data_IF_708295331095
#
_entry.id   IF_708295331095
#
_cell.length_a   1.000
_cell.length_b   1.000
_cell.length_c   1.000
_cell.angle_alpha   90.00
_cell.angle_beta   90.00
_cell.angle_gamma   90.00
#
_symmetry.space_group_name_H-M   'P 1'
#
loop_
_entity.id
_entity.type
_entity.pdbx_description
1 polymer ?
#
# COMPACT_ATOMS: atom_id res chain seq x y z
N UNK A 1 35.81 17.47 75.33
CA UNK A 1 36.29 18.58 74.22
C UNK A 1 37.06 18.27 73.33
N UNK A 2 36.25 17.78 72.02
CA UNK A 2 36.61 18.65 70.53
C UNK A 2 37.40 19.09 70.38
N UNK A 3 37.86 18.63 69.00
CA UNK A 3 38.32 19.74 67.74
C UNK A 3 39.29 18.37 66.94
N UNK A 4 38.96 17.79 65.85
CA UNK A 4 38.53 18.20 64.48
C UNK A 4 39.75 19.21 64.17
N UNK A 5 40.71 18.50 63.23
CA UNK A 5 41.12 19.26 62.48
C UNK A 5 41.26 18.31 60.80
N UNK A 6 40.36 19.36 60.20
CA UNK A 6 39.96 19.06 59.06
C UNK A 6 41.13 19.70 57.79
N UNK A 7 41.38 18.31 57.51
CA UNK A 7 42.55 18.45 56.35
C UNK A 7 41.84 18.53 54.99
N UNK A 8 41.13 19.49 54.78
CA UNK A 8 41.14 20.05 52.91
C UNK A 8 41.97 19.56 52.03
N UNK A 9 41.55 18.84 51.62
CA UNK A 9 42.15 17.87 49.74
C UNK A 9 41.60 18.63 49.52
N UNK A 10 42.17 20.03 48.88
CA UNK A 10 41.81 21.08 47.49
C UNK A 10 42.04 19.69 46.21
N UNK A 11 40.52 19.36 45.87
CA UNK A 11 41.06 18.64 44.58
C UNK A 11 40.86 19.79 43.92
N UNK A 12 42.07 19.80 43.21
CA UNK A 12 42.33 20.57 41.72
C UNK A 12 42.36 19.71 40.57
N UNK A 13 40.81 20.08 40.51
CA UNK A 13 40.13 19.23 39.43
C UNK A 13 41.06 19.91 38.16
N UNK A 14 42.13 19.25 37.28
CA UNK A 14 42.97 19.58 36.51
C UNK A 14 41.83 19.35 34.93
N UNK A 15 41.43 20.40 34.53
CA UNK A 15 40.60 20.55 33.22
C UNK A 15 41.71 20.44 32.43
N UNK A 16 41.39 19.23 31.97
CA UNK A 16 42.01 18.51 30.59
C UNK A 16 41.75 19.47 29.22
N UNK A 17 42.32 20.68 28.78
CA UNK A 17 41.75 21.41 27.91
C UNK A 17 41.91 20.62 26.75
N UNK A 18 40.86 20.44 26.02
CA UNK A 18 40.50 19.64 24.70
C UNK A 18 41.24 19.87 23.73
N UNK A 19 42.35 18.97 23.77
CA UNK A 19 43.59 18.79 22.53
C UNK A 19 42.55 19.55 21.12
N UNK A 20 42.76 20.71 21.11
CA UNK A 20 42.03 21.57 19.72
C UNK A 20 43.13 20.99 18.37
N UNK A 21 42.45 20.47 17.66
CA UNK A 21 43.07 20.30 16.19
C UNK A 21 43.60 21.23 15.61
N UNK A 22 44.97 21.35 14.36
CA UNK A 22 45.25 22.45 13.38
C UNK A 22 44.68 21.59 12.36
N UNK A 23 44.94 22.95 11.19
CA UNK A 23 44.54 21.86 9.84
C UNK A 23 45.63 21.08 9.37
N UNK A 24 46.85 21.15 10.06
CA UNK A 24 48.13 20.26 9.93
C UNK A 24 47.63 18.88 10.61
N UNK A 25 47.21 18.71 11.70
CA UNK A 25 47.34 17.79 12.14
C UNK A 25 46.01 16.82 11.79
N UNK A 26 44.97 17.98 11.41
CA UNK A 26 43.47 17.46 10.19
C UNK A 26 44.36 16.39 8.81
N UNK A 27 45.45 16.77 8.13
CA UNK A 27 46.26 16.40 7.28
C UNK A 27 47.04 14.99 7.42
N UNK A 28 47.50 15.02 8.40
CA UNK A 28 47.71 14.05 9.11
C UNK A 28 46.86 12.50 9.48
N UNK A 29 45.70 13.28 10.08
CA UNK A 29 44.93 11.95 10.07
C UNK A 29 44.03 11.81 8.63
N UNK A 30 43.92 12.59 8.06
CA UNK A 30 43.56 12.28 6.68
C UNK A 30 44.26 11.60 5.49
N UNK A 31 45.88 11.67 5.69
CA UNK A 31 46.59 10.90 5.38
C UNK A 31 46.98 9.44 5.88
N UNK A 32 46.72 9.23 7.28
CA UNK A 32 46.43 8.03 8.04
C UNK A 32 45.38 7.26 7.71
N UNK A 33 44.45 8.20 7.19
CA UNK A 33 43.25 7.38 6.88
C UNK A 33 42.24 7.26 8.51
N UNK A 34 42.98 7.93 9.26
CA UNK A 34 42.09 8.06 10.72
C UNK A 34 41.13 8.25 10.77
N UNK A 35 40.08 7.93 10.04
CA UNK A 35 38.57 8.22 9.71
C UNK A 35 37.65 8.47 10.93
N UNK A 36 37.75 7.87 12.11
CA UNK A 36 37.29 8.47 13.61
C UNK A 36 37.75 9.58 14.36
N UNK A 37 39.25 9.53 14.55
CA UNK A 37 39.51 10.87 15.29
C UNK A 37 39.15 12.28 14.28
N UNK A 38 39.56 11.88 12.78
CA UNK A 38 39.31 13.52 12.13
C UNK A 38 38.24 13.65 12.15
N UNK A 39 36.79 12.69 11.66
CA UNK A 39 35.69 13.06 12.27
C UNK A 39 35.29 13.56 13.61
N UNK A 40 35.81 13.20 14.63
CA UNK A 40 35.73 13.95 15.93
C UNK A 40 36.18 15.04 16.07
N UNK A 41 37.08 15.70 15.83
CA UNK A 41 37.88 17.11 15.53
C UNK A 41 37.80 17.79 14.32
N UNK A 42 37.66 17.51 13.12
CA UNK A 42 37.24 18.45 11.80
C UNK A 42 36.72 19.83 12.31
N UNK A 43 35.96 19.75 13.20
CA UNK A 43 34.96 21.34 13.71
C UNK A 43 35.83 22.38 14.54
N UNK A 44 37.17 21.60 15.36
CA UNK A 44 38.36 21.77 16.02
C UNK A 44 38.97 23.32 14.81
N UNK A 45 39.12 23.03 13.42
CA UNK A 45 39.12 24.28 12.85
C UNK A 45 38.57 25.59 12.56
N UNK A 46 39.41 26.65 12.78
CA UNK A 46 38.20 27.87 12.80
C UNK A 46 37.28 28.02 11.28
N UNK A 47 36.10 28.67 11.34
CA UNK A 47 34.88 28.63 10.22
C UNK A 47 36.17 29.51 9.18
N UNK A 48 36.31 30.35 9.70
CA UNK A 48 37.84 31.39 8.65
C UNK A 48 38.39 30.41 8.39
N UNK A 49 38.86 29.49 8.44
CA UNK A 49 40.16 28.98 7.95
C UNK A 49 39.45 27.32 7.22
N UNK A 50 38.44 27.30 6.93
CA UNK A 50 37.82 25.51 6.43
C UNK A 50 37.38 26.36 5.12
N UNK A 51 38.71 26.10 4.27
CA UNK A 51 38.84 26.19 2.85
C UNK A 51 38.75 25.21 1.69
N UNK A 52 38.64 25.42 1.02
CA UNK A 52 38.20 24.04 -0.16
C UNK A 52 39.00 22.76 0.20
N UNK A 53 40.24 22.67 0.61
CA UNK A 53 40.82 21.72 1.39
C UNK A 53 40.46 20.71 2.18
N UNK A 54 40.12 21.74 3.33
CA UNK A 54 39.42 21.28 4.46
C UNK A 54 37.44 20.57 4.18
N UNK A 55 37.24 21.27 3.19
CA UNK A 55 36.21 20.86 2.51
C UNK A 55 36.11 19.80 2.14
N UNK A 56 37.38 19.34 0.99
CA UNK A 56 37.44 17.95 0.46
C UNK A 56 37.87 17.02 1.92
N UNK A 57 38.99 17.15 2.49
CA UNK A 57 39.67 16.44 3.06
C UNK A 57 38.14 15.69 3.84
N UNK A 58 37.60 16.78 4.44
CA UNK A 58 36.25 16.23 5.17
C UNK A 58 35.06 15.65 5.03
N UNK A 59 34.86 15.82 3.41
CA UNK A 59 33.87 14.86 3.09
C UNK A 59 34.63 13.66 2.18
N UNK A 60 35.40 13.32 1.89
CA UNK A 60 36.20 12.10 1.90
C UNK A 60 36.35 11.50 3.49
N UNK A 61 36.73 12.24 4.18
CA UNK A 61 37.03 11.43 5.38
C UNK A 61 35.50 10.69 5.83
N UNK A 62 34.33 11.66 5.68
CA UNK A 62 32.90 10.90 6.16
C UNK A 62 32.53 10.04 5.36
N UNK A 63 32.65 10.23 4.23
CA UNK A 63 32.36 9.05 3.51
C UNK A 63 32.75 7.77 3.81
N UNK A 64 33.96 7.63 3.85
CA UNK A 64 34.93 6.72 4.01
C UNK A 64 34.62 6.03 5.10
N UNK A 65 34.18 6.89 6.33
CA UNK A 65 34.18 6.41 7.63
C UNK A 65 32.32 5.67 7.82
N UNK A 66 31.53 6.32 6.97
CA UNK A 66 30.58 5.25 6.99
C UNK A 66 30.45 4.51 6.42
N UNK A 67 31.27 4.09 5.00
CA UNK A 67 31.32 3.00 4.23
C UNK A 67 32.31 1.92 5.10
N UNK A 68 33.05 2.39 5.87
CA UNK A 68 34.22 1.36 6.67
C UNK A 68 33.05 0.55 7.71
N UNK A 69 32.12 1.75 8.23
CA UNK A 69 31.05 1.18 9.47
C UNK A 69 30.39 -0.17 8.50
N UNK A 70 29.61 0.53 7.11
CA UNK A 70 29.11 -0.76 6.11
C UNK A 70 29.93 -1.82 6.08
N UNK A 71 31.25 -1.77 6.32
CA UNK A 71 32.04 -3.07 5.81
C UNK A 71 32.12 -3.47 6.33
N UNK A 72 32.36 -3.32 7.84
CA UNK A 72 32.53 -4.33 9.25
C UNK A 72 30.94 -4.36 9.94
N UNK A 73 29.95 -4.40 9.34
CA UNK A 73 28.70 -4.56 9.97
C UNK A 73 28.58 -4.09 10.90
N UNK A 74 28.85 -2.72 11.51
CA UNK A 74 29.00 -2.34 13.13
C UNK A 74 27.55 -0.83 12.92
N UNK A 75 26.70 -1.38 12.16
CA UNK A 75 25.42 -0.65 11.89
C UNK A 75 24.85 -1.08 13.72
N UNK A 76 24.78 0.25 14.44
CA UNK A 76 23.82 0.31 15.64
C UNK A 76 23.37 1.81 15.79
N UNK A 77 22.48 1.64 16.54
CA UNK A 77 21.98 3.17 17.07
C UNK A 77 22.79 4.40 17.53
N UNK A 78 23.92 3.99 18.19
CA UNK A 78 24.90 4.62 18.81
C UNK A 78 25.45 5.91 17.62
N UNK A 79 26.34 4.59 16.60
CA UNK A 79 26.50 5.09 15.20
C UNK A 79 25.95 5.76 14.43
N UNK A 80 24.56 5.69 14.49
CA UNK A 80 23.79 6.43 13.58
C UNK A 80 23.30 7.52 14.05
N UNK A 81 23.26 7.74 15.18
CA UNK A 81 23.51 9.39 16.05
C UNK A 81 24.36 10.31 15.68
N UNK A 82 25.52 9.53 15.41
CA UNK A 82 27.21 10.13 15.60
C UNK A 82 27.26 10.58 13.82
N UNK A 83 26.87 9.42 13.20
CA UNK A 83 26.44 9.92 11.71
C UNK A 83 25.63 10.79 11.31
N UNK A 84 24.36 10.99 12.00
CA UNK A 84 23.00 11.74 12.17
C UNK A 84 23.84 13.33 12.09
N UNK A 85 24.72 13.28 13.23
CA UNK A 85 25.65 14.65 13.71
C UNK A 85 26.09 15.58 12.47
N UNK A 86 26.52 14.18 11.62
CA UNK A 86 27.67 14.62 10.62
C UNK A 86 26.78 15.22 9.42
N UNK A 87 25.80 14.87 9.19
CA UNK A 87 24.67 15.30 8.21
C UNK A 87 24.25 16.55 8.49
N UNK A 88 24.08 17.26 9.80
CA UNK A 88 23.75 18.83 9.98
C UNK A 88 24.50 19.66 9.74
N UNK A 89 26.03 18.95 9.14
CA UNK A 89 27.03 20.37 8.40
C UNK A 89 26.81 20.66 7.08
N UNK A 90 26.70 21.83 6.54
CA UNK A 90 26.33 22.24 5.32
C UNK A 90 27.29 21.55 4.26
N UNK A 91 28.20 21.79 4.89
CA UNK A 91 29.34 20.79 3.72
C UNK A 91 29.29 19.37 3.33
N UNK A 92 28.83 18.78 4.17
CA UNK A 92 28.40 17.35 4.18
C UNK A 92 26.95 16.80 3.64
N UNK A 93 26.24 17.74 4.02
CA UNK A 93 24.52 18.08 3.72
C UNK A 93 24.61 17.97 2.11
N UNK A 94 25.73 19.06 1.65
CA UNK A 94 25.37 19.64 -0.11
C UNK A 94 26.12 18.62 -0.54
N UNK A 95 26.94 17.25 -0.44
CA UNK A 95 27.41 16.44 -0.88
C UNK A 95 27.31 15.01 -1.20
N UNK A 96 26.55 14.92 -2.81
CA UNK A 96 26.17 13.89 -2.61
C UNK A 96 26.74 12.13 -2.37
N UNK A 97 27.84 12.02 -2.63
CA UNK A 97 28.45 10.85 -2.13
C UNK A 97 28.35 10.51 -0.32
N UNK A 98 28.47 11.39 0.37
CA UNK A 98 28.38 11.66 1.78
C UNK A 98 26.52 11.29 1.98
N UNK A 99 25.77 12.01 1.42
CA UNK A 99 24.16 11.73 1.60
C UNK A 99 24.10 10.61 1.00
N UNK A 100 24.59 9.83 0.11
CA UNK A 100 24.35 8.31 -0.12
C UNK A 100 25.00 7.68 0.55
N UNK A 101 26.00 7.81 1.35
CA UNK A 101 26.54 6.65 2.14
C UNK A 101 25.87 6.92 3.58
N UNK A 102 25.49 8.06 3.43
CA UNK A 102 24.95 7.84 4.98
C UNK A 102 23.02 6.96 4.85
N UNK A 103 22.62 6.96 3.78
CA UNK A 103 20.95 6.68 3.22
C UNK A 103 21.55 5.56 3.41
N UNK A 104 22.63 4.70 2.77
CA UNK A 104 22.77 3.12 2.71
C UNK A 104 22.93 2.91 4.30
N UNK A 105 23.93 3.64 4.59
CA UNK A 105 23.90 3.06 6.72
C UNK A 105 22.71 3.44 7.30
N UNK A 106 21.35 4.16 7.34
CA UNK A 106 20.20 4.27 7.59
C UNK A 106 19.47 2.87 7.13
N UNK A 107 19.52 2.51 5.97
CA UNK A 107 18.60 1.23 5.26
C UNK A 107 18.94 -0.04 6.68
N UNK A 108 20.47 -0.36 6.43
CA UNK A 108 21.03 -1.52 7.41
C UNK A 108 20.62 -1.30 8.75
N UNK A 109 20.47 0.00 9.16
CA UNK A 109 20.14 0.36 10.41
C UNK A 109 18.61 0.32 10.32
N UNK A 110 17.92 0.93 9.56
CA UNK A 110 16.25 0.69 10.16
C UNK A 110 15.82 -1.16 9.28
N UNK A 111 16.82 -1.95 9.03
CA UNK A 111 16.43 -2.86 9.09
C UNK A 111 16.07 -4.06 10.07
N UNK A 112 17.11 -3.43 11.69
CA UNK A 112 17.36 -4.18 12.55
C UNK A 112 16.20 -3.59 13.25
N UNK A 113 15.54 -2.36 13.29
CA UNK A 113 15.21 -1.38 14.31
C UNK A 113 13.71 -1.91 14.41
N UNK A 114 13.32 -1.86 15.85
CA UNK A 114 11.94 -2.59 16.02
C UNK A 114 10.81 -1.29 16.25
N UNK A 115 12.08 -0.19 16.87
CA UNK A 115 11.15 1.19 17.75
C UNK A 115 12.12 2.07 17.34
N UNK A 116 11.78 2.58 15.98
CA UNK A 116 12.87 3.87 15.68
C UNK A 116 12.08 5.19 15.02
N UNK A 117 10.88 5.39 15.52
CA UNK A 117 10.00 6.48 15.10
C UNK A 117 10.41 7.85 15.05
N UNK A 118 11.26 7.94 16.21
CA UNK A 118 12.26 9.47 16.30
C UNK A 118 13.16 9.26 15.14
N UNK A 119 14.11 8.35 14.98
CA UNK A 119 14.96 7.96 14.39
C UNK A 119 15.02 7.92 13.07
N UNK A 120 13.90 7.49 12.78
CA UNK A 120 13.37 7.84 11.25
C UNK A 120 12.77 8.85 11.03
N UNK A 121 11.78 9.91 11.97
CA UNK A 121 11.57 11.02 11.41
C UNK A 121 13.31 12.14 11.40
N UNK A 122 13.98 12.13 12.12
CA UNK A 122 15.43 12.60 12.01
C UNK A 122 16.17 12.30 10.64
N UNK A 123 16.04 10.55 10.31
CA UNK A 123 16.39 10.60 9.30
C UNK A 123 15.45 10.99 7.49
N UNK A 124 14.11 11.22 7.70
CA UNK A 124 13.64 11.60 6.45
C UNK A 124 14.00 13.76 6.55
N UNK A 125 14.18 14.11 7.82
CA UNK A 125 14.17 15.45 8.49
C UNK A 125 15.66 15.75 7.19
N UNK A 126 16.75 14.98 7.19
CA UNK A 126 18.10 15.21 7.13
C UNK A 126 18.48 14.65 5.94
N UNK A 127 17.96 13.63 5.51
CA UNK A 127 18.43 12.80 4.21
C UNK A 127 17.98 13.30 3.09
N UNK A 128 19.08 13.35 2.05
CA UNK A 128 18.87 13.37 0.46
C UNK A 128 17.74 12.32 0.23
N UNK A 129 16.85 12.21 -0.66
CA UNK A 129 15.69 11.56 -0.71
C UNK A 129 16.31 10.65 -2.23
N UNK A 130 16.47 8.95 -1.59
CA UNK A 130 16.61 8.61 -2.45
C UNK A 130 16.08 6.69 -2.61
N UNK A 131 15.02 7.07 -4.12
CA UNK A 131 13.79 6.14 -3.97
C UNK A 131 13.95 4.91 -3.53
N UNK A 132 14.98 4.08 -4.20
CA UNK A 132 15.31 2.66 -3.95
C UNK A 132 15.70 2.70 -2.18
N UNK A 133 15.97 3.36 -1.52
CA UNK A 133 16.82 3.23 -0.26
C UNK A 133 15.61 3.63 0.45
N UNK A 134 14.90 4.49 0.18
CA UNK A 134 13.53 5.27 0.99
C UNK A 134 12.40 4.09 0.93
N UNK A 135 12.32 2.68 0.00
CA UNK A 135 11.21 1.96 -0.48
C UNK A 135 11.60 0.91 0.51
N UNK A 136 13.22 0.14 0.23
CA UNK A 136 13.98 -0.30 1.01
C UNK A 136 13.63 -0.12 2.39
N UNK A 137 13.91 0.91 3.34
CA UNK A 137 13.49 1.24 4.73
C UNK A 137 11.80 0.96 4.83
N UNK A 138 10.90 1.74 3.94
CA UNK A 138 9.74 1.60 3.95
C UNK A 138 9.02 0.09 4.42
N UNK A 139 9.55 -0.95 3.67
CA UNK A 139 9.42 -2.56 3.65
C UNK A 139 9.77 -3.41 4.41
N UNK A 140 10.86 -2.67 5.91
CA UNK A 140 11.16 -2.92 6.80
C UNK A 140 10.11 -2.62 8.14
N UNK A 141 9.58 -1.70 8.02
CA UNK A 141 8.90 -0.70 8.99
C UNK A 141 7.93 -1.81 9.10
N UNK A 142 7.47 -1.55 10.54
CA UNK A 142 6.32 -2.51 11.01
C UNK A 142 4.30 -2.26 10.24
N UNK A 143 3.66 -2.41 10.34
CA UNK A 143 2.30 -2.18 9.61
C UNK A 143 1.87 -0.84 9.90
N UNK A 144 1.97 -0.32 11.44
CA UNK A 144 1.60 0.57 12.02
C UNK A 144 2.34 2.35 11.57
N UNK A 145 3.70 1.56 11.66
CA UNK A 145 4.34 2.73 11.01
C UNK A 145 4.52 3.44 9.48
N UNK A 146 4.49 2.27 8.75
CA UNK A 146 4.17 2.37 7.19
C UNK A 146 2.85 3.21 6.93
N UNK A 147 1.69 3.45 7.78
CA UNK A 147 1.06 4.45 7.45
C UNK A 147 1.03 5.69 7.42
N UNK A 148 2.04 5.92 8.77
CA UNK A 148 2.30 7.38 9.13
C UNK A 148 3.61 7.76 8.15
N UNK A 149 4.03 6.81 6.80
CA UNK A 149 5.09 7.07 5.93
C UNK A 149 5.00 6.98 4.99
N UNK A 150 4.07 7.16 4.32
CA UNK A 150 3.73 6.82 3.04
C UNK A 150 4.27 7.53 1.92
N UNK A 151 5.01 8.79 2.69
CA UNK A 151 5.49 9.34 1.69
C UNK A 151 7.31 8.65 1.28
N UNK A 152 7.45 7.80 1.74
CA UNK A 152 8.90 7.15 1.65
C UNK A 152 8.55 6.06 0.41
N UNK A 153 7.56 5.70 0.30
CA UNK A 153 6.88 5.08 -0.89
C UNK A 153 6.69 6.15 -2.13
N UNK A 154 6.21 6.99 -1.80
CA UNK A 154 5.35 8.21 -3.09
C UNK A 154 6.17 8.69 -4.20
N UNK A 155 7.28 8.72 -2.84
CA UNK A 155 8.40 9.13 -3.96
C UNK A 155 9.15 8.56 -5.39
N UNK A 156 9.32 6.67 -4.71
CA UNK A 156 9.36 5.73 -5.83
C UNK A 156 8.29 5.48 -6.37
N UNK A 157 6.85 6.02 -6.40
CA UNK A 157 5.74 5.71 -7.03
C UNK A 157 5.59 6.60 -7.89
N UNK A 158 6.14 8.30 -7.70
CA UNK A 158 6.16 9.31 -8.54
C UNK A 158 7.36 9.01 -9.73
N UNK A 159 8.37 8.34 -9.57
CA UNK A 159 8.85 8.22 -10.72
C UNK A 159 9.14 8.04 -11.76
N UNK A 160 10.09 7.77 -12.38
CA UNK A 160 9.64 7.58 -13.94
C UNK A 160 9.83 6.20 -14.19
N UNK A 161 10.75 5.67 -12.73
CA UNK A 161 10.72 3.77 -12.34
C UNK A 161 9.50 3.33 -11.84
N UNK A 162 8.45 3.57 -11.83
CA UNK A 162 7.57 3.58 -10.89
C UNK A 162 6.72 2.11 -11.21
N UNK A 163 7.03 1.65 -12.74
CA UNK A 163 6.52 0.41 -13.09
C UNK A 163 7.17 -0.69 -12.38
N UNK A 164 8.31 -0.39 -12.05
CA UNK A 164 9.12 -1.98 -11.19
C UNK A 164 9.13 -2.00 -9.67
N UNK A 165 8.69 -0.81 -9.15
CA UNK A 165 8.07 -0.72 -7.55
C UNK A 165 6.57 -1.06 -7.52
N UNK A 166 6.06 -0.83 -8.29
CA UNK A 166 4.20 -1.11 -8.79
C UNK A 166 4.53 -3.20 -9.09
N UNK A 167 5.47 -3.71 -9.52
CA UNK A 167 5.41 -4.83 -9.54
C UNK A 167 5.84 -5.22 -8.24
N UNK A 168 6.42 -5.39 -7.57
CA UNK A 168 6.74 -5.95 -6.33
C UNK A 168 5.33 -5.15 -5.65
N UNK A 169 5.36 -7.02 -4.67
CA UNK A 169 4.65 -6.88 -3.83
C UNK A 169 3.80 -6.31 -2.73
N UNK A 170 5.13 -5.45 -1.96
CA UNK A 170 4.79 -4.68 -1.32
C UNK A 170 4.41 -2.80 -1.39
N UNK A 171 4.78 -2.75 -3.12
CA UNK A 171 5.03 -1.85 -3.25
C UNK A 171 3.35 -1.47 -4.03
N UNK A 172 2.91 -2.60 -4.66
CA UNK A 172 1.51 -3.16 -4.94
C UNK A 172 0.86 -3.02 -3.63
N UNK A 173 1.03 -3.33 -2.15
CA UNK A 173 -0.10 -3.04 -1.06
C UNK A 173 0.19 -1.50 -0.80
N UNK A 174 1.58 -0.91 -1.00
CA UNK A 174 1.45 0.37 -0.41
C UNK A 174 0.55 1.50 -1.35
N UNK A 175 1.08 1.07 -2.57
CA UNK A 175 0.22 1.36 -3.48
C UNK A 175 -1.64 1.57 -3.41
N UNK A 176 -1.91 0.22 -2.96
CA UNK A 176 -3.20 0.05 -3.03
C UNK A 176 -3.73 1.08 -1.56
N UNK A 177 -2.85 0.67 -0.56
CA UNK A 177 -3.22 1.69 1.01
C UNK A 177 -3.32 2.97 0.57
N UNK A 178 -2.64 3.88 0.12
CA UNK A 178 -2.29 5.20 -0.23
C UNK A 178 -3.53 5.61 -1.42
N UNK A 179 -4.12 4.66 -1.99
CA UNK A 179 -5.21 5.14 -2.87
C UNK A 179 -6.66 4.83 -2.06
N UNK A 180 -7.00 3.91 -1.33
CA UNK A 180 -7.96 3.97 -0.72
C UNK A 180 -8.18 4.94 0.43
N UNK A 181 -6.84 5.39 0.44
CA UNK A 181 -6.76 6.66 2.09
C UNK A 181 -6.93 7.64 1.01
N UNK A 182 -6.61 8.08 -0.21
CA UNK A 182 -6.81 9.52 -0.66
C UNK A 182 -7.69 9.51 -1.72
N UNK A 183 -8.10 8.72 -2.10
CA UNK A 183 -9.27 8.60 -3.37
C UNK A 183 -10.58 8.36 -2.14
N UNK A 184 -11.82 9.05 -2.82
CA UNK A 184 -12.95 8.95 -2.47
C UNK A 184 -13.94 8.26 -3.65
N UNK A 185 -14.98 7.56 -3.14
CA UNK A 185 -15.34 6.45 -4.15
C UNK A 185 -16.67 7.40 -5.04
N UNK A 186 -16.92 9.11 -3.94
CA UNK A 186 -17.44 9.87 -4.53
C UNK A 186 -16.19 11.25 -6.02
N UNK A 187 -14.66 10.59 -6.70
CA UNK A 187 -14.37 11.16 -7.09
C UNK A 187 -14.72 10.86 -8.32
N UNK A 188 -15.18 12.50 -9.23
CA UNK A 188 -14.66 12.33 -10.96
C UNK A 188 -13.32 11.30 -11.34
N UNK A 189 -13.74 11.09 -12.50
CA UNK A 189 -12.21 10.79 -13.14
C UNK A 189 -10.86 11.54 -13.62
N UNK A 190 -11.67 13.37 -13.44
CA UNK A 190 -11.09 14.36 -13.51
C UNK A 190 -10.54 13.99 -12.09
N UNK A 191 -11.14 14.28 -11.05
CA UNK A 191 -10.79 14.29 -9.69
C UNK A 191 -9.62 13.13 -9.05
N UNK A 192 -9.98 11.95 -9.78
CA UNK A 192 -8.77 11.07 -9.78
C UNK A 192 -7.35 11.22 -10.15
N UNK A 193 -7.43 11.71 -11.49
CA UNK A 193 -5.94 12.11 -12.06
C UNK A 193 -5.51 13.08 -11.84
N UNK A 194 -6.45 14.48 -11.32
CA UNK A 194 -5.92 15.23 -10.48
C UNK A 194 -4.86 14.49 -8.84
N UNK A 195 -5.75 14.18 -8.38
CA UNK A 195 -5.14 13.65 -7.22
C UNK A 195 -3.78 12.56 -7.00
N UNK A 196 -3.78 11.76 -8.16
CA UNK A 196 -3.16 11.00 -8.52
C UNK A 196 -1.90 11.70 -8.79
N UNK A 197 -1.44 13.05 -9.50
CA UNK A 197 0.01 13.27 -9.78
C UNK A 197 0.58 13.37 -8.08
N UNK A 198 0.20 13.37 -7.08
CA UNK A 198 0.41 13.77 -5.63
C UNK A 198 0.81 12.14 -5.45
N UNK A 199 0.18 11.29 -5.69
CA UNK A 199 0.38 9.63 -5.49
C UNK A 199 1.39 8.87 -6.29
N UNK A 200 1.11 9.29 -7.19
CA UNK A 200 2.00 7.78 -8.69
C UNK A 200 2.50 8.32 -9.74
N UNK A 201 3.20 7.98 -10.52
CA UNK A 201 3.40 7.95 -12.03
C UNK A 201 2.40 7.18 -12.80
N UNK A 202 1.50 7.56 -13.36
CA UNK A 202 0.82 6.92 -14.58
C UNK A 202 1.31 5.63 -15.16
N UNK A 203 2.30 5.04 -14.88
CA UNK A 203 3.17 4.11 -15.47
C UNK A 203 3.34 2.87 -14.23
N UNK A 204 2.92 2.95 -12.60
CA UNK A 204 2.77 2.56 -12.14
C UNK A 204 1.73 1.63 -12.21
N UNK A 205 0.88 2.34 -13.27
CA UNK A 205 -0.40 1.00 -13.09
C UNK A 205 -0.30 -0.39 -13.66
N UNK A 206 0.96 -0.26 -14.63
CA UNK A 206 1.35 -1.25 -15.62
C UNK A 206 2.05 -2.18 -14.68
N UNK A 207 2.42 -2.17 -13.07
CA UNK A 207 3.06 -2.90 -12.76
C UNK A 207 1.87 -4.05 -12.03
N UNK A 208 0.80 -3.63 -12.54
CA UNK A 208 -0.28 -4.73 -12.05
C UNK A 208 -0.39 -5.71 -13.21
N UNK A 209 -0.49 -7.23 -13.24
CA UNK A 209 -1.02 -7.65 -14.05
C UNK A 209 -2.36 -8.20 -14.12
N UNK A 210 -2.87 -8.73 -15.51
CA UNK A 210 -4.26 -8.68 -15.42
C UNK A 210 -4.79 -9.67 -14.27
N UNK A 211 -4.28 -10.63 -13.85
CA UNK A 211 -4.53 -11.79 -12.71
C UNK A 211 -4.64 -10.49 -11.32
N UNK A 212 -3.82 -9.50 -11.32
CA UNK A 212 -4.00 -9.12 -9.76
C UNK A 212 -4.73 -8.09 -10.15
N UNK A 213 -5.46 -7.52 -11.09
CA UNK A 213 -6.65 -6.78 -11.07
C UNK A 213 -7.85 -7.58 -11.15
N UNK A 214 -7.89 -9.16 -11.54
CA UNK A 214 -8.97 -9.57 -11.36
C UNK A 214 -8.92 -9.80 -9.91
N UNK A 215 -7.65 -10.25 -9.20
CA UNK A 215 -8.17 -10.50 -7.43
C UNK A 215 -8.43 -9.82 -7.14
N UNK A 216 -8.26 -8.10 -7.24
CA UNK A 216 -8.26 -7.13 -6.35
C UNK A 216 -9.82 -6.52 -6.56
N UNK A 217 -10.24 -7.10 -7.98
CA UNK A 217 -11.70 -6.19 -8.05
C UNK A 217 -12.99 -7.15 -7.63
N UNK A 218 -12.23 -8.68 -7.30
CA UNK A 218 -13.02 -9.77 -6.68
C UNK A 218 -14.09 -9.63 -5.97
N UNK A 219 -14.13 -9.00 -4.59
CA UNK A 219 -14.64 -9.00 -3.68
C UNK A 219 -15.73 -7.87 -3.81
N UNK A 220 -15.47 -6.84 -4.65
CA UNK A 220 -16.62 -6.18 -4.89
C UNK A 220 -16.78 -5.34 -3.77
N UNK A 221 -16.05 -4.65 -2.64
CA UNK A 221 -16.41 -3.76 -1.83
C UNK A 221 -15.72 -2.61 -1.81
N UNK A 222 -15.79 -1.81 -0.65
CA UNK A 222 -15.25 -0.26 -0.78
C UNK A 222 -14.05 -0.22 -1.33
N UNK A 223 -13.25 -1.31 -0.83
CA UNK A 223 -11.78 -0.87 -1.50
C UNK A 223 -11.63 -1.68 -2.97
N UNK A 224 -12.73 -2.39 -3.26
CA UNK A 224 -12.42 -2.87 -4.83
C UNK A 224 -12.97 -1.51 -5.47
N UNK A 225 -13.60 -0.91 -5.23
CA UNK A 225 -14.78 -0.04 -5.71
C UNK A 225 -13.41 1.43 -6.29
N UNK A 226 -12.81 1.91 -4.68
CA UNK A 226 -11.33 2.75 -5.36
C UNK A 226 -10.91 2.37 -6.41
N UNK A 227 -10.32 1.36 -6.18
CA UNK A 227 -9.27 0.03 -6.98
C UNK A 227 -9.57 0.88 -8.50
N UNK A 228 -11.29 -0.14 -8.72
CA UNK A 228 -12.03 -0.22 -10.05
C UNK A 228 -12.12 1.51 -10.45
N UNK A 229 -12.20 3.11 -9.35
CA UNK A 229 -12.80 3.91 -10.15
C UNK A 229 -11.07 4.35 -10.44
N UNK A 230 -9.81 4.08 -9.86
CA UNK A 230 -8.52 4.47 -10.19
C UNK A 230 -7.82 4.18 -11.40
N UNK A 231 -8.00 2.38 -11.22
CA UNK A 231 -7.54 2.16 -12.77
C UNK A 231 -8.60 2.17 -13.62
N UNK A 232 -9.44 2.46 -13.81
CA UNK A 232 -11.03 3.08 -15.15
C UNK A 232 -10.49 4.32 -15.18
N UNK A 233 -10.14 4.95 -14.74
CA UNK A 233 -9.43 6.37 -15.00
C UNK A 233 -8.52 6.87 -15.72
N UNK A 234 -7.18 6.00 -15.96
CA UNK A 234 -6.30 5.68 -16.69
C UNK A 234 -6.35 4.74 -17.86
N UNK A 235 -7.79 4.10 -17.88
CA UNK A 235 -8.16 3.35 -18.74
C UNK A 235 -7.50 1.74 -18.89
N UNK A 236 -6.81 1.24 -17.57
CA UNK A 236 -5.88 0.05 -17.26
C UNK A 236 -7.01 -0.83 -17.14
N UNK A 237 -8.38 -1.09 -17.35
CA UNK A 237 -9.12 -2.18 -16.81
C UNK A 237 -9.48 -2.08 -18.26
N UNK A 238 -9.44 -3.59 -18.85
CA UNK A 238 -10.36 -4.01 -20.09
C UNK A 238 -11.64 -4.27 -20.23
N UNK A 239 -12.28 -4.40 -21.44
CA UNK A 239 -13.49 -4.04 -21.43
C UNK A 239 -14.35 -5.25 -20.59
N UNK A 240 -13.67 -6.15 -20.67
CA UNK A 240 -14.34 -7.75 -20.17
C UNK A 240 -14.59 -7.37 -18.66
N UNK A 241 -13.28 -7.50 -18.41
CA UNK A 241 -12.94 -7.47 -16.91
C UNK A 241 -14.02 -6.30 -15.97
N UNK A 242 -14.31 -5.10 -16.61
CA UNK A 242 -14.52 -4.00 -16.66
C UNK A 242 -16.35 -4.71 -16.22
N UNK A 243 -16.86 -5.17 -16.96
CA UNK A 243 -18.35 -6.01 -17.29
C UNK A 243 -18.37 -7.10 -16.32
N UNK A 244 -17.89 -7.43 -16.02
CA UNK A 244 -17.52 -8.17 -14.83
C UNK A 244 -17.28 -7.71 -14.00
N UNK A 245 -16.80 -6.91 -13.32
CA UNK A 245 -16.89 -6.17 -12.34
C UNK A 245 -18.14 -5.14 -11.54
N UNK A 246 -18.72 -4.85 -12.79
CA UNK A 246 -19.76 -3.83 -12.36
C UNK A 246 -21.02 -4.99 -12.57
N UNK A 247 -21.08 -6.17 -13.47
CA UNK A 247 -21.92 -6.93 -13.38
C UNK A 247 -21.99 -7.52 -11.54
N UNK A 248 -20.92 -7.73 -10.84
CA UNK A 248 -20.60 -8.30 -10.03
C UNK A 248 -21.18 -7.08 -8.78
N UNK A 249 -20.63 -6.27 -9.13
CA UNK A 249 -20.98 -4.90 -8.13
C UNK A 249 -22.62 -4.69 -7.91
N UNK A 250 -23.36 -5.17 -8.59
CA UNK A 250 -25.10 -5.00 -8.50
C UNK A 250 -25.66 -6.64 -7.79
N UNK A 251 -24.82 -7.06 -7.96
CA UNK A 251 -25.16 -8.92 -7.42
C UNK A 251 -24.55 -9.05 -5.48
N UNK A 252 -23.54 -7.63 -5.56
CA UNK A 252 -22.71 -7.49 -4.18
C UNK A 252 -23.34 -6.18 -3.30
N UNK A 253 -25.13 -5.95 -3.16
CA UNK A 253 -25.70 -4.72 -2.29
C UNK A 253 -25.05 -3.26 -2.69
N UNK A 254 -25.02 -3.16 -4.39
CA UNK A 254 -24.53 -1.31 -4.23
C UNK A 254 -24.93 -0.45 -3.63
N UNK A 255 -23.70 0.80 -3.63
CA UNK A 255 -24.28 1.51 -2.44
C UNK A 255 -23.97 3.15 -4.06
N UNK A 256 -25.31 3.81 -3.80
CA UNK A 256 -25.25 5.18 -4.59
C UNK A 256 -24.00 5.72 -4.50
N UNK A 257 -23.60 6.01 -5.91
CA UNK A 257 -21.87 6.47 -6.42
C UNK A 257 -22.04 6.15 -7.97
N UNK A 258 -20.32 6.98 -8.56
CA UNK A 258 -20.32 6.56 -9.69
C UNK A 258 -20.42 5.30 -10.47
N UNK A 259 -19.70 4.14 -9.66
CA UNK A 259 -20.32 2.89 -9.63
C UNK A 259 -20.83 2.21 -10.08
N UNK A 260 -22.30 2.38 -8.89
CA UNK A 260 -23.56 2.50 -9.43
C UNK A 260 -23.93 2.92 -10.98
N UNK A 261 -23.94 3.91 -11.17
CA UNK A 261 -24.15 4.32 -12.69
C UNK A 261 -23.98 3.81 -13.21
N UNK A 262 -22.44 3.52 -13.45
CA UNK A 262 -21.72 2.79 -14.49
C UNK A 262 -22.14 1.26 -14.40
N UNK A 263 -22.14 0.49 -13.67
CA UNK A 263 -23.29 -0.76 -13.35
C UNK A 263 -24.29 -1.09 -13.41
N UNK A 264 -25.09 0.37 -13.54
CA UNK A 264 -26.55 0.61 -14.09
C UNK A 264 -26.67 0.93 -15.59
N UNK A 265 -26.01 1.61 -16.53
CA UNK A 265 -25.78 1.86 -17.69
C UNK A 265 -25.27 0.25 -18.15
N UNK A 266 -24.12 -0.46 -18.02
CA UNK A 266 -23.46 -1.61 -18.18
C UNK A 266 -24.39 -2.90 -18.33
N UNK A 267 -25.51 -2.16 -17.42
CA UNK A 267 -26.40 -4.09 -17.63
C UNK A 267 -27.34 -3.32 -18.77
N UNK A 268 -27.89 -2.28 -19.07
CA UNK A 268 -28.57 -1.97 -20.45
C UNK A 268 -27.78 -2.24 -21.81
N UNK A 269 -26.01 -1.84 -21.50
CA UNK A 269 -25.44 -2.41 -22.92
C UNK A 269 -25.62 -4.15 -22.77
N UNK A 270 -25.16 -4.68 -21.76
CA UNK A 270 -25.00 -6.53 -21.97
C UNK A 270 -26.51 -6.68 -22.33
N UNK A 271 -27.61 -6.33 -22.52
CA UNK A 271 -29.03 -6.79 -22.76
C UNK A 271 -29.07 -6.59 -24.68
N UNK A 272 -28.27 -5.73 -24.49
CA UNK A 272 -28.00 -5.65 -26.18
C UNK A 272 -27.15 -6.53 -27.12
N UNK A 273 -26.42 -6.95 -26.32
CA UNK A 273 -25.37 -8.14 -27.07
C UNK A 273 -25.52 -9.02 -25.92
N UNK A 274 -25.96 -10.95 -26.74
CA UNK A 274 -26.10 -11.48 -26.36
C UNK A 274 -24.52 -12.41 -26.10
N UNK A 275 -23.76 -11.97 -26.39
CA UNK A 275 -22.41 -12.88 -26.83
C UNK A 275 -21.43 -12.47 -25.65
N UNK A 276 -21.59 -10.88 -25.34
CA UNK A 276 -21.17 -10.24 -24.38
C UNK A 276 -21.70 -11.08 -23.17
N UNK A 277 -23.16 -10.76 -22.99
CA UNK A 277 -23.42 -11.49 -21.45
C UNK A 277 -22.86 -12.92 -21.73
N UNK A 278 -22.67 -13.95 -22.07
CA UNK A 278 -22.45 -15.03 -22.21
C UNK A 278 -20.69 -15.12 -21.82
N UNK A 279 -19.99 -14.44 -22.23
CA UNK A 279 -18.52 -13.95 -21.79
C UNK A 279 -18.61 -13.45 -20.44
N UNK A 280 -19.39 -12.46 -20.06
CA UNK A 280 -19.62 -11.99 -18.23
C UNK A 280 -20.24 -13.42 -17.47
N UNK A 281 -21.32 -14.27 -18.15
CA UNK A 281 -21.69 -14.79 -17.40
C UNK A 281 -20.54 -16.19 -17.06
N UNK A 282 -19.39 -16.30 -17.89
CA UNK A 282 -18.98 -17.68 -17.69
C UNK A 282 -17.72 -17.17 -16.48
N UNK A 283 -17.24 -15.93 -16.48
CA UNK A 283 -16.60 -15.48 -15.57
C UNK A 283 -17.42 -15.04 -14.17
N UNK A 284 -18.69 -15.09 -13.98
CA UNK A 284 -19.55 -15.07 -12.83
C UNK A 284 -20.03 -16.08 -12.20
N UNK A 285 -19.77 -17.37 -12.83
CA UNK A 285 -19.73 -18.42 -13.09
C UNK A 285 -18.80 -19.13 -12.40
N UNK A 286 -17.53 -18.49 -12.30
CA UNK A 286 -16.39 -18.96 -11.41
C UNK A 286 -16.36 -18.41 -10.03
N UNK A 287 -17.10 -17.51 -9.61
CA UNK A 287 -17.70 -17.44 -8.51
C UNK A 287 -17.44 -18.64 -7.26
N UNK A 288 -17.69 -19.00 -6.21
CA UNK A 288 -17.73 -19.88 -5.09
C UNK A 288 -17.55 -18.91 -3.83
N UNK A 289 -18.69 -19.01 -3.08
CA UNK A 289 -20.17 -19.54 -3.67
C UNK A 289 -20.34 -18.22 -5.17
N UNK A 290 -21.42 -18.70 -5.28
CA UNK A 290 -22.04 -17.20 -6.37
C UNK A 290 -22.19 -16.47 -5.74
N UNK A 291 -22.40 -15.17 -7.08
CA UNK A 291 -22.52 -13.71 -5.91
C UNK A 291 -24.13 -13.74 -6.33
N UNK A 292 -24.72 -12.83 -4.50
CA UNK A 292 -26.33 -13.16 -4.58
C UNK A 292 -27.04 -12.13 -3.21
N UNK A 293 -25.60 -11.72 -2.63
CA UNK A 293 -25.60 -10.69 -2.06
C UNK A 293 -27.16 -9.72 -1.71
N UNK A 294 -27.49 -9.53 -2.77
CA UNK A 294 -28.67 -8.71 -3.44
C UNK A 294 -29.57 -9.69 -3.11
N UNK A 295 -30.08 -10.97 -3.18
CA UNK A 295 -30.98 -11.69 -2.43
C UNK A 295 -31.04 -11.46 -1.19
N UNK A 296 -30.20 -11.12 -0.33
CA UNK A 296 -30.25 -11.36 1.03
C UNK A 296 -31.71 -10.49 1.63
N UNK A 297 -32.32 -10.96 2.77
CA UNK A 297 -33.18 -10.92 3.22
C UNK A 297 -32.84 -10.29 4.72
N UNK A 298 -32.60 -8.85 5.16
CA UNK A 298 -32.63 -8.21 6.04
C UNK A 298 -34.08 -8.57 7.13
N UNK A 299 -34.73 -9.28 8.38
CA UNK A 299 -36.45 -9.30 8.97
C UNK A 299 -37.14 -9.99 7.54
N UNK A 300 -36.51 -11.30 6.31
CA UNK A 300 -37.67 -11.49 5.63
C UNK A 300 -37.88 -10.47 4.15
N UNK A 301 -37.79 -9.52 4.35
CA UNK A 301 -38.09 -8.63 3.95
C UNK A 301 -37.15 -7.82 2.60
N UNK A 302 -37.34 -7.56 1.42
CA UNK A 302 -36.62 -7.00 0.30
C UNK A 302 -36.96 -5.40 0.42
N UNK A 303 -35.69 -4.74 0.14
CA UNK A 303 -35.60 -3.29 0.47
C UNK A 303 -36.40 -2.84 -0.97
N UNK A 304 -37.23 -1.79 -1.10
CA UNK A 304 -37.46 -1.47 -2.70
C UNK A 304 -36.63 -1.16 -3.49
N UNK A 305 -35.17 -0.82 -3.10
CA UNK A 305 -34.06 -0.21 -3.84
C UNK A 305 -33.76 -1.97 -4.34
N UNK A 306 -33.53 -2.60 -3.38
CA UNK A 306 -33.19 -4.27 -3.95
C UNK A 306 -34.25 -4.28 -5.15
N UNK A 307 -35.31 -4.65 -4.79
CA UNK A 307 -36.39 -5.03 -5.40
C UNK A 307 -36.32 -4.61 -7.35
N UNK A 308 -35.86 -3.17 -7.01
CA UNK A 308 -35.85 -2.38 -8.30
C UNK A 308 -34.66 -2.84 -8.87
N UNK A 309 -33.90 -3.13 -8.69
CA UNK A 309 -31.71 -3.64 -8.67
C UNK A 309 -32.12 -5.13 -9.61
N UNK A 310 -32.46 -6.12 -8.66
CA UNK A 310 -32.90 -7.25 -9.29
C UNK A 310 -33.99 -7.24 -10.41
N UNK A 311 -35.14 -6.42 -10.67
CA UNK A 311 -35.75 -6.70 -11.80
C UNK A 311 -35.16 -5.98 -13.31
N UNK A 312 -34.39 -5.07 -13.02
CA UNK A 312 -33.50 -4.84 -13.90
C UNK A 312 -32.73 -5.67 -14.54
N UNK A 313 -31.75 -6.38 -13.07
CA UNK A 313 -30.57 -7.54 -13.42
C UNK A 313 -31.75 -8.73 -14.45
N UNK A 314 -32.70 -9.06 -13.96
CA UNK A 314 -33.34 -10.25 -14.40
C UNK A 314 -33.44 -9.88 -15.62
N UNK A 315 -34.48 -8.76 -15.71
CA UNK A 315 -34.71 -8.44 -17.47
C UNK A 315 -33.99 -7.95 -18.24
N UNK A 316 -32.42 -7.85 -18.04
CA UNK A 316 -31.68 -7.48 -18.85
C UNK A 316 -30.06 -8.71 -19.08
N UNK A 317 -29.71 -9.48 -18.00
CA UNK A 317 -28.96 -10.45 -17.75
C UNK A 317 -29.80 -11.80 -17.43
N UNK A 318 -31.01 -12.61 -17.72
CA UNK A 318 -32.01 -13.49 -17.29
C UNK A 318 -30.69 -14.50 -16.89
N UNK A 319 -29.83 -15.08 -18.13
CA UNK A 319 -29.05 -16.28 -17.67
C UNK A 319 -28.32 -16.77 -16.59
N UNK A 320 -28.12 -15.36 -15.95
CA UNK A 320 -27.26 -15.69 -14.28
C UNK A 320 -28.28 -15.80 -13.19
N UNK A 321 -29.82 -15.58 -13.43
CA UNK A 321 -30.62 -15.65 -12.34
C UNK A 321 -31.52 -16.95 -12.27
N UNK A 322 -31.27 -17.56 -13.94
CA UNK A 322 -31.17 -19.42 -13.96
C UNK A 322 -30.57 -19.93 -13.50
N UNK A 323 -28.90 -19.43 -13.84
CA UNK A 323 -28.14 -20.74 -13.56
C UNK A 323 -28.19 -20.52 -12.19
N UNK A 324 -28.29 -19.34 -11.44
CA UNK A 324 -28.34 -19.34 -9.66
C UNK A 324 -29.29 -20.08 -8.84
N UNK A 325 -30.71 -20.15 -10.14
CA UNK A 325 -31.94 -21.14 -9.50
C UNK A 325 -31.79 -22.56 -9.99
N UNK A 326 -31.35 -22.74 -11.09
CA UNK A 326 -30.50 -24.10 -11.16
C UNK A 326 -29.83 -24.80 -10.09
N UNK A 327 -28.90 -23.93 -9.60
CA UNK A 327 -27.86 -24.27 -8.65
C UNK A 327 -28.36 -24.32 -7.13
N UNK A 328 -29.67 -23.77 -7.29
CA UNK A 328 -30.23 -23.97 -5.92
C UNK A 328 -31.13 -24.94 -5.85
N UNK A 329 -31.88 -25.25 -7.00
CA UNK A 329 -32.28 -27.22 -7.08
C UNK A 329 -31.75 -27.78 -6.61
N UNK A 330 -30.72 -27.96 -8.05
CA UNK A 330 -29.65 -28.91 -7.74
C UNK A 330 -28.82 -29.19 -6.25
N UNK A 331 -28.85 -28.13 -5.83
CA UNK A 331 -28.12 -28.58 -4.12
C UNK A 331 -29.27 -28.81 -3.18
N UNK A 332 -30.47 -28.44 -3.53
CA UNK A 332 -32.04 -29.19 -2.74
C UNK A 332 -31.96 -30.40 -3.01
N UNK A 333 -32.19 -31.04 -3.91
CA UNK A 333 -32.25 -32.07 -4.93
C UNK A 333 -31.16 -32.90 -4.31
N UNK A 334 -29.98 -32.73 -3.88
CA UNK A 334 -28.72 -33.51 -3.40
C UNK A 334 -28.71 -34.70 -4.72
N UNK A 335 -28.76 -34.18 -6.36
CA UNK A 335 -28.20 -35.20 -7.07
C UNK A 335 -27.13 -34.38 -7.56
N UNK A 336 -26.44 -33.58 -6.80
CA UNK A 336 -24.67 -32.99 -7.21
C UNK A 336 -24.41 -33.24 -6.28
N UNK A 337 -23.04 -33.27 -5.85
CA UNK A 337 -22.22 -33.32 -5.13
C UNK A 337 -21.43 -31.65 -4.80
N UNK A 338 -21.72 -31.41 -4.05
CA UNK A 338 -20.81 -29.49 -3.83
C UNK A 338 -19.77 -29.90 -2.43
N UNK A 339 -18.68 -29.95 -2.81
CA UNK A 339 -17.84 -30.81 -1.79
C UNK A 339 -17.52 -29.66 -0.63
N UNK A 340 -17.82 -28.19 -1.07
CA UNK A 340 -17.14 -27.09 -0.33
C UNK A 340 -18.54 -26.20 0.16
N UNK A 341 -19.65 -27.03 0.24
CA UNK A 341 -20.50 -26.52 0.56
C UNK A 341 -21.49 -25.95 -0.51
N UNK A 342 -23.06 -24.93 0.45
CA UNK A 342 -24.19 -24.72 -1.16
C UNK A 342 -22.89 -23.60 -1.31
N UNK A 343 -23.17 -23.42 -3.30
CA UNK A 343 -22.36 -22.69 -4.05
C UNK A 343 -23.74 -21.90 -4.08
N UNK A 344 -24.30 -21.41 -3.68
CA UNK A 344 -25.66 -20.24 -3.94
C UNK A 344 -26.44 -19.98 -2.13
N UNK A 345 -25.47 -19.18 -1.60
CA UNK A 345 -25.53 -18.85 -0.14
C UNK A 345 -26.96 -18.45 0.26
N UNK A 346 -27.60 -17.93 -1.01
CA UNK A 346 -28.76 -17.06 -0.64
C UNK A 346 -29.82 -17.78 -1.57
N UNK A 347 -30.19 -19.31 -1.17
CA UNK A 347 -31.28 -19.93 -2.14
C UNK A 347 -32.70 -19.53 -1.30
N UNK A 348 -32.98 -19.65 -0.51
CA UNK A 348 -34.08 -19.09 0.52
C UNK A 348 -34.70 -17.47 -0.17
N UNK A 349 -33.82 -17.25 0.57
CA UNK A 349 -34.03 -15.65 0.15
C UNK A 349 -34.15 -15.38 -1.12
N UNK A 350 -33.95 -15.97 -2.24
CA UNK A 350 -33.82 -15.98 -3.51
C UNK A 350 -35.24 -16.70 -4.50
N UNK A 351 -35.16 -17.42 -3.57
CA UNK A 351 -36.64 -18.57 -4.21
C UNK A 351 -38.07 -17.87 -3.49
N UNK A 352 -38.01 -17.05 -2.71
CA UNK A 352 -38.92 -16.05 -2.19
C UNK A 352 -40.07 -15.61 -3.17
N UNK A 353 -41.42 -15.46 -3.04
CA UNK A 353 -41.92 -14.89 -4.09
C UNK A 353 -41.82 -13.33 -4.34
N UNK A 354 -41.38 -12.93 -3.46
CA UNK A 354 -41.12 -11.34 -3.47
C UNK A 354 -39.94 -11.07 -4.60
N UNK A 355 -38.94 -12.08 -5.38
CA UNK A 355 -38.10 -12.00 -6.17
C UNK A 355 -38.70 -13.20 -7.24
N UNK A 356 -38.48 -14.45 -7.01
CA UNK A 356 -38.53 -15.70 -7.77
C UNK A 356 -40.13 -14.97 -8.19
N UNK A 357 -41.58 -14.97 -7.70
CA UNK A 357 -42.69 -14.98 -8.44
C UNK A 357 -42.95 -13.94 -9.47
N UNK A 358 -41.94 -12.81 -10.14
CA UNK A 358 -41.49 -12.27 -11.39
C UNK A 358 -40.87 -12.85 -12.00
N UNK A 359 -40.07 -13.27 -12.07
CA UNK A 359 -39.49 -14.00 -12.99
C UNK A 359 -38.82 -15.45 -13.31
N UNK A 360 -39.29 -16.21 -11.95
CA UNK A 360 -39.35 -17.82 -12.56
C UNK A 360 -40.55 -18.27 -12.98
N UNK A 361 -40.06 -19.07 -13.94
CA UNK A 361 -41.37 -19.94 -14.35
C UNK A 361 -41.67 -20.69 -12.93
N UNK A 362 -43.34 -20.72 -12.83
CA UNK A 362 -43.94 -21.75 -11.75
C UNK A 362 -43.59 -22.97 -11.59
N UNK A 363 -42.81 -23.73 -12.73
CA UNK A 363 -42.15 -25.06 -12.59
C UNK A 363 -40.96 -24.91 -11.81
N UNK A 364 -40.40 -24.09 -11.85
CA UNK A 364 -38.82 -23.72 -10.99
C UNK A 364 -39.47 -23.42 -9.80
N UNK A 365 -40.10 -22.81 -9.15
CA UNK A 365 -40.78 -22.87 -7.90
C UNK A 365 -41.31 -24.01 -7.52
N UNK A 366 -42.14 -24.64 -7.61
CA UNK A 366 -43.13 -26.09 -7.28
C UNK A 366 -41.79 -26.99 -7.48
N UNK A 367 -40.84 -27.24 -8.44
CA UNK A 367 -39.99 -27.98 -8.16
C UNK A 367 -38.40 -27.44 -6.95
N UNK A 368 -38.53 -26.37 -6.28
CA UNK A 368 -37.92 -26.05 -5.20
C UNK A 368 -39.04 -25.93 -3.95
N UNK A 369 -40.25 -25.76 -4.04
CA UNK A 369 -41.04 -26.22 -2.64
C UNK A 369 -40.78 -27.53 -2.40
N UNK A 370 -40.73 -28.06 -3.26
CA UNK A 370 -41.26 -29.93 -3.26
C UNK A 370 -39.45 -30.38 -2.83
N UNK A 371 -38.26 -29.48 -3.15
CA UNK A 371 -37.24 -30.18 -2.97
C UNK A 371 -36.75 -30.68 -1.13
N UNK A 372 -36.28 -31.46 -0.83
CA UNK A 372 -35.93 -31.84 0.61
C UNK A 372 -34.99 -31.43 1.35
N UNK A 373 -35.50 -29.97 1.98
CA UNK A 373 -34.27 -29.09 2.44
C UNK A 373 -33.70 -29.32 3.31
N UNK A 374 -32.35 -29.78 3.32
CA UNK A 374 -31.13 -30.49 4.43
C UNK A 374 -31.48 -29.15 5.19
N UNK A 375 -31.73 -29.75 6.66
CA UNK A 375 -32.00 -29.05 7.64
C UNK A 375 -30.33 -28.34 8.04
#
# INVERSE_FOLDING_TARGET
MRNLICLLITLLSVKVSAVTYTMDDLRVLYKDKSHREYMKHFLDVRPSQRDFEWKKMTREMATSYVEDLITKNEVNSTQFKIITKYIENKNLKAYAFFTLAYSKYARLYFQKCNDCQKDLDTYISHSARYPDIDFDIYKTLSNSLQSKYDNLVKAPLKSNDSIYYCREEQGQKAFLQIIVKEISRTDTKASIIEKAKDIFNPDCLNGFAKSDLESLLKPSDYNSEIIFLTFNAFDKIDEQLKSVFLTNYLLTNPIPGPVMNMAWNKMEELSANYDSRKKVLTDLLKYHPLRGEIFHRRNGKASTKTKVIIKRFAKNFPEYIENYAQICLSFYDGKKKFPRGNPARYCDDFMNEDVAGQWLSDEVRLQYSGAKKIK
#
